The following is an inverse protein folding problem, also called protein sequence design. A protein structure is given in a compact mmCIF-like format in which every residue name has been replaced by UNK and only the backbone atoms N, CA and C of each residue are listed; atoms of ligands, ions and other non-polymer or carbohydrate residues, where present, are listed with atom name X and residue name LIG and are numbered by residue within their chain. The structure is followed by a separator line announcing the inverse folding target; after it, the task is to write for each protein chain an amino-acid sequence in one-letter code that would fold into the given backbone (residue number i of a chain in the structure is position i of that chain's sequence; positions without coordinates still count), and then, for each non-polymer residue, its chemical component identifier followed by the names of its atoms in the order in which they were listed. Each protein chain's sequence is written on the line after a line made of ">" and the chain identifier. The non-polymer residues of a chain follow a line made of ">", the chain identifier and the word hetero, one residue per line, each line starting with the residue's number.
data_IF_736519849981
#
_entry.id   IF_736519849981
#
_cell.length_a   1.000
_cell.length_b   1.000
_cell.length_c   1.000
_cell.angle_alpha   90.00
_cell.angle_beta   90.00
_cell.angle_gamma   90.00
#
_symmetry.space_group_name_H-M   'P 1'
#
loop_
_entity.id
_entity.type
_entity.pdbx_description
1 polymer ?
#
# COMPACT_ATOMS: atom_id res chain seq x y z
N UNK A 1 -29.79 11.91 5.47
CA UNK A 1 -30.01 10.93 5.55
C UNK A 1 -28.71 10.27 4.69
N UNK A 2 -27.27 9.81 4.72
CA UNK A 2 -27.00 8.98 6.23
C UNK A 2 -25.93 9.19 7.06
N UNK A 3 -25.85 9.55 7.85
CA UNK A 3 -24.54 9.43 9.22
C UNK A 3 -23.80 8.30 8.79
N UNK A 4 -22.53 8.85 7.46
CA UNK A 4 -21.37 7.62 7.15
C UNK A 4 -20.00 7.61 7.83
N UNK A 5 -20.06 8.18 9.22
CA UNK A 5 -18.45 7.91 9.83
C UNK A 5 -18.41 7.23 10.56
N UNK A 6 -19.43 6.23 10.66
CA UNK A 6 -19.02 5.01 12.05
C UNK A 6 -18.43 4.34 11.30
N UNK A 7 -17.19 3.20 11.61
CA UNK A 7 -16.26 2.31 11.02
C UNK A 7 -17.25 1.55 10.28
N UNK A 8 -17.09 1.45 8.96
CA UNK A 8 -18.03 0.36 8.29
C UNK A 8 -17.04 -1.15 7.97
N UNK A 9 -17.85 -2.05 7.87
CA UNK A 9 -16.96 -3.41 8.02
C UNK A 9 -16.13 -3.60 6.61
N UNK A 10 -15.01 -3.44 6.78
CA UNK A 10 -14.25 -3.91 5.43
C UNK A 10 -14.17 -5.32 4.67
N UNK A 11 -14.92 -6.13 5.49
CA UNK A 11 -15.13 -7.60 5.10
C UNK A 11 -16.04 -7.80 3.86
N UNK A 12 -15.80 -8.30 2.86
CA UNK A 12 -16.69 -8.36 1.31
C UNK A 12 -15.90 -7.32 0.44
N UNK A 13 -15.54 -6.31 1.19
CA UNK A 13 -15.20 -4.56 0.45
C UNK A 13 -13.83 -4.99 -0.35
N UNK A 14 -13.27 -5.44 0.45
CA UNK A 14 -11.61 -5.30 0.07
C UNK A 14 -11.29 -6.55 -0.97
N UNK A 15 -10.67 -6.46 -1.75
CA UNK A 15 -10.25 -7.29 -3.09
C UNK A 15 -8.34 -7.22 -2.85
N UNK A 16 -8.11 -8.45 -3.00
CA UNK A 16 -7.19 -8.41 -3.25
C UNK A 16 -6.59 -8.83 -4.59
N UNK A 17 -5.43 -8.43 -5.00
CA UNK A 17 -4.95 -8.38 -6.11
C UNK A 17 -3.35 -8.62 -6.73
N UNK A 18 -3.47 -9.98 -7.81
CA UNK A 18 -2.72 -10.48 -8.28
C UNK A 18 -2.21 -9.66 -9.65
N UNK A 19 -1.12 -9.27 -9.90
CA UNK A 19 -0.82 -8.26 -11.15
C UNK A 19 0.59 -9.42 -12.01
N UNK A 20 0.24 -10.07 -13.42
CA UNK A 20 1.43 -10.37 -14.48
C UNK A 20 1.46 -10.03 -15.32
N UNK A 21 2.51 -9.50 -15.95
CA UNK A 21 3.86 -9.00 -15.06
C UNK A 21 3.97 -7.62 -13.81
N UNK A 22 5.10 -7.71 -13.28
CA UNK A 22 5.14 -6.87 -12.48
C UNK A 22 5.29 -5.12 -12.62
N UNK A 23 3.80 -4.47 -12.02
CA UNK A 23 3.88 -3.23 -11.97
C UNK A 23 5.23 -2.38 -11.86
N UNK A 24 5.74 -1.46 -12.88
CA UNK A 24 7.08 -0.84 -12.72
C UNK A 24 6.70 0.44 -12.46
N UNK A 25 6.06 0.76 -12.73
CA UNK A 25 5.31 2.53 -12.94
C UNK A 25 4.39 3.02 -12.08
N UNK A 26 4.68 4.22 -12.17
CA UNK A 26 2.90 4.58 -10.96
C UNK A 26 2.01 4.85 -12.11
N UNK A 27 2.21 5.10 -13.33
CA UNK A 27 1.59 5.27 -14.75
C UNK A 27 0.11 4.32 -14.50
N UNK A 28 0.94 2.40 -14.75
CA UNK A 28 0.59 1.04 -14.47
C UNK A 28 -0.31 1.23 -13.83
N UNK A 29 0.57 1.85 -12.65
CA UNK A 29 -1.20 1.89 -11.21
C UNK A 29 -1.90 2.74 -10.95
N UNK A 30 -1.84 3.46 -11.96
CA UNK A 30 -3.13 4.83 -11.76
C UNK A 30 -4.09 3.91 -12.93
N UNK A 31 -3.83 3.51 -14.00
CA UNK A 31 -4.93 2.84 -15.14
C UNK A 31 -5.58 1.69 -14.57
N UNK A 32 -4.57 1.15 -13.52
CA UNK A 32 -5.50 0.10 -13.22
C UNK A 32 -6.49 0.44 -12.16
N UNK A 33 -5.88 1.63 -11.02
CA UNK A 33 -6.92 2.57 -10.67
C UNK A 33 -8.21 2.39 -11.41
N UNK A 34 -7.97 3.35 -12.31
CA UNK A 34 -9.25 3.26 -13.58
C UNK A 34 -9.93 2.97 -13.70
N UNK A 35 -9.40 1.02 -14.33
CA UNK A 35 -10.08 -0.16 -14.25
C UNK A 35 -10.54 -0.17 -13.03
N UNK A 36 -10.12 -0.19 -12.28
CA UNK A 36 -11.19 -0.79 -11.13
C UNK A 36 -12.47 0.17 -10.59
N UNK A 37 -12.09 2.01 -10.79
CA UNK A 37 -13.02 2.67 -10.88
C UNK A 37 -14.27 2.54 -12.21
N UNK A 38 -14.22 1.46 -13.22
CA UNK A 38 -15.34 1.28 -14.06
C UNK A 38 -16.18 0.56 -13.18
N UNK A 39 -15.53 -0.17 -12.26
CA UNK A 39 -16.71 -1.65 -11.45
C UNK A 39 -17.32 -0.82 -10.09
N UNK A 40 -16.91 0.17 -9.87
CA UNK A 40 -17.34 1.12 -8.35
C UNK A 40 -16.53 1.95 -7.81
N UNK A 41 -16.99 2.64 -7.17
CA UNK A 41 -16.14 3.48 -6.24
C UNK A 41 -15.09 2.95 -5.09
N UNK A 42 -13.50 3.48 -5.86
CA UNK A 42 -12.57 2.16 -4.87
C UNK A 42 -12.18 3.55 -3.47
N UNK A 43 -12.29 3.42 -2.43
CA UNK A 43 -12.48 3.93 -1.08
C UNK A 43 -10.59 4.05 -0.77
N UNK A 44 -9.84 3.05 -0.61
CA UNK A 44 -8.63 2.66 -0.70
C UNK A 44 -8.00 1.90 -2.18
N UNK A 45 -7.07 2.61 -2.36
CA UNK A 45 -6.10 1.53 -2.86
C UNK A 45 -4.56 1.81 -3.32
N UNK A 46 -3.87 0.44 -2.69
CA UNK A 46 -2.73 0.49 -2.31
C UNK A 46 -2.24 -0.61 -2.98
N UNK A 47 -0.75 0.16 -3.56
CA UNK A 47 -0.11 -0.98 -3.82
C UNK A 47 1.26 -1.26 -2.61
N UNK A 48 1.28 -3.36 -3.05
CA UNK A 48 3.15 -3.29 -2.20
C UNK A 48 4.30 -3.22 -2.36
N UNK A 49 3.93 -3.01 -3.39
CA UNK A 49 5.67 -2.50 -3.90
C UNK A 49 6.79 -1.57 -2.80
N UNK A 50 5.89 -0.54 -2.62
CA UNK A 50 6.05 0.89 -1.76
C UNK A 50 5.85 0.15 -0.81
N UNK A 51 5.67 -0.51 -0.10
CA UNK A 51 5.44 -0.71 1.39
C UNK A 51 6.61 -1.03 2.04
N UNK A 52 6.77 -1.48 3.29
CA UNK A 52 8.01 -1.62 4.55
C UNK A 52 8.17 -2.97 4.21
N UNK A 53 7.68 -3.79 3.60
CA UNK A 53 7.52 -5.32 3.17
C UNK A 53 7.07 -5.40 1.99
N UNK A 54 8.14 -4.83 0.99
CA UNK A 54 7.12 -5.56 -0.44
C UNK A 54 6.81 -6.88 -1.06
N UNK A 55 5.61 -6.70 -1.59
CA UNK A 55 5.33 -7.89 -1.85
C UNK A 55 5.24 -7.47 -3.06
N UNK A 56 6.02 -8.21 -3.97
CA UNK A 56 6.05 -8.05 -5.64
C UNK A 56 4.49 -8.55 -6.23
N UNK A 57 4.07 -7.94 -7.22
CA UNK A 57 2.93 -8.48 -8.36
C UNK A 57 1.61 -8.60 -7.11
N UNK A 58 1.56 -7.21 -6.05
CA UNK A 58 0.00 -7.71 -5.23
C UNK A 58 -0.22 -5.86 -4.72
N UNK A 59 -1.48 -6.16 -5.25
CA UNK A 59 -2.53 -4.65 -4.79
C UNK A 59 -3.84 -5.09 -3.97
N UNK A 60 -3.76 -4.03 -3.09
CA UNK A 60 -5.42 -4.75 -2.69
C UNK A 60 -6.03 -2.56 -2.92
N UNK A 61 -7.11 -3.41 -3.45
CA UNK A 61 -8.14 -2.26 -3.50
C UNK A 61 -9.49 -2.83 -2.28
N UNK A 62 -10.31 -1.86 -1.84
CA UNK A 62 -11.40 -1.45 -0.94
C UNK A 62 -12.30 -0.56 -1.59
N UNK A 63 -13.32 -1.43 -1.78
CA UNK A 63 -14.55 -0.47 -2.19
C UNK A 63 -15.66 0.07 -1.53
N UNK A 64 -16.19 1.06 -1.94
CA UNK A 64 -17.38 1.72 -0.97
C UNK A 64 -18.30 0.81 -0.72
N UNK A 65 -18.64 -0.29 -1.76
CA UNK A 65 -19.59 -1.23 -1.66
C UNK A 65 -19.72 -2.52 -1.49
N UNK A 66 -20.16 -3.58 -1.09
CA UNK A 66 -19.75 -4.77 -1.63
C UNK A 66 -19.98 -5.55 -2.94
N UNK A 67 -21.13 -4.84 -3.00
CA UNK A 67 -21.53 -5.54 -5.16
C UNK A 67 -20.52 -5.12 -5.77
N UNK A 68 -19.92 -3.97 -5.87
CA UNK A 68 -18.45 -3.34 -6.91
C UNK A 68 -17.60 -4.71 -6.36
N UNK A 69 -17.09 -4.93 -5.60
CA UNK A 69 -15.80 -5.80 -5.09
C UNK A 69 -16.63 -7.73 -6.10
N UNK A 70 -17.90 -7.37 -5.71
CA UNK A 70 -18.55 -8.77 -6.39
C UNK A 70 -18.17 -8.92 -7.61
N UNK A 71 -18.35 -8.13 -8.58
CA UNK A 71 -18.82 -7.91 -9.84
C UNK A 71 -17.06 -7.97 -10.40
N UNK A 72 -16.29 -7.13 -9.87
CA UNK A 72 -14.52 -7.33 -9.80
C UNK A 72 -14.28 -9.10 -9.45
N UNK A 73 -15.13 -9.64 -8.80
CA UNK A 73 -14.36 -10.87 -8.44
C UNK A 73 -14.87 -12.06 -9.93
N UNK A 74 -16.28 -11.82 -9.45
CA UNK A 74 -17.01 -12.36 -11.31
C UNK A 74 -15.97 -12.54 -12.44
N UNK A 75 -15.75 -11.07 -12.92
CA UNK A 75 -15.03 -10.73 -13.97
C UNK A 75 -13.53 -10.98 -13.57
N UNK A 76 -13.39 -11.70 -12.69
CA UNK A 76 -11.69 -12.10 -12.41
C UNK A 76 -11.50 -13.39 -13.22
N UNK A 77 -10.29 -13.72 -14.27
CA UNK A 77 -9.10 -13.04 -14.20
C UNK A 77 -9.40 -11.90 -15.55
N UNK A 78 -8.99 -10.27 -15.45
CA UNK A 78 -8.78 -9.15 -16.03
C UNK A 78 -7.71 -9.48 -16.73
N UNK A 79 -7.88 -9.44 -18.36
CA UNK A 79 -6.67 -9.41 -19.36
C UNK A 79 -7.08 -7.93 -20.06
N UNK A 80 -5.63 -7.07 -19.81
CA UNK A 80 -5.52 -5.56 -20.77
C UNK A 80 -4.44 -5.52 -21.16
N UNK A 81 -4.20 -4.22 -21.89
CA UNK A 81 -3.23 -3.56 -22.57
C UNK A 81 -2.58 -2.29 -21.99
N UNK A 82 -1.84 -2.08 -21.25
CA UNK A 82 -1.35 -0.86 -20.94
C UNK A 82 -0.73 -0.10 -21.86
N UNK A 83 -0.34 0.90 -21.94
CA UNK A 83 0.71 1.76 -22.51
C UNK A 83 1.77 2.33 -21.34
N UNK A 84 2.96 2.39 -20.96
CA UNK A 84 3.38 2.68 -20.15
C UNK A 84 3.66 4.46 -20.36
N UNK A 85 2.55 5.39 -19.91
CA UNK A 85 3.32 6.73 -19.78
C UNK A 85 4.79 7.12 -19.19
N UNK A 86 5.29 6.99 -19.72
CA UNK A 86 6.37 7.44 -19.42
C UNK A 86 7.89 6.91 -19.92
N UNK A 87 7.55 5.14 -20.62
CA UNK A 87 8.42 4.94 -21.23
C UNK A 87 8.66 5.33 -22.67
N UNK A 88 9.91 5.73 -23.19
CA UNK A 88 10.41 6.31 -24.68
C UNK A 88 9.91 4.78 -25.67
N UNK A 89 10.06 3.98 -25.19
CA UNK A 89 9.31 2.70 -26.05
C UNK A 89 8.14 2.40 -26.81
N UNK A 90 7.19 3.21 -26.07
CA UNK A 90 5.57 3.02 -26.56
C UNK A 90 5.43 1.71 -26.81
N UNK A 91 6.11 0.80 -26.06
CA UNK A 91 5.72 -0.84 -26.04
C UNK A 91 4.64 -0.90 -25.45
N UNK A 92 2.90 -1.60 -25.88
CA UNK A 92 2.49 -2.11 -25.79
C UNK A 92 2.46 -3.42 -24.51
N UNK A 93 2.32 -3.20 -23.51
CA UNK A 93 2.18 -4.41 -22.67
C UNK A 93 1.21 -5.07 -22.19
N UNK A 94 1.10 -6.72 -22.44
CA UNK A 94 -0.53 -7.58 -21.98
C UNK A 94 -0.37 -7.30 -19.91
N UNK A 95 -1.01 -7.50 -19.20
CA UNK A 95 -1.41 -7.64 -18.17
C UNK A 95 -2.39 -8.25 -18.08
N UNK A 96 -2.17 -9.24 -16.61
CA UNK A 96 -3.05 -9.83 -16.58
C UNK A 96 -3.25 -9.76 -15.19
N UNK A 97 -5.05 -9.21 -14.38
CA UNK A 97 -5.00 -9.44 -13.39
C UNK A 97 -6.09 -10.11 -12.25
N UNK A 98 -5.41 -10.87 -11.85
CA UNK A 98 -6.26 -12.02 -10.73
C UNK A 98 -6.58 -10.89 -9.77
N UNK A 99 -8.14 -11.17 -9.37
CA UNK A 99 -9.25 -10.43 -8.45
C UNK A 99 -9.21 -11.59 -7.23
N UNK A 100 -9.40 -11.74 -5.93
CA UNK A 100 -9.20 -12.61 -4.91
C UNK A 100 -9.46 -12.12 -3.83
N UNK A 101 -10.94 -12.48 -3.21
CA UNK A 101 -11.36 -12.10 -1.66
C UNK A 101 -10.53 -11.66 -0.68
N UNK A 102 -10.13 -10.60 -0.26
CA UNK A 102 -9.33 -10.44 0.58
C UNK A 102 -9.36 -10.88 2.15
N UNK A 103 -8.67 -12.24 2.97
CA UNK A 103 -8.88 -12.64 4.00
C UNK A 103 -7.78 -11.75 5.31
N UNK A 104 -7.56 -10.43 4.36
CA UNK A 104 -6.78 -10.05 4.65
C UNK A 104 -7.37 -8.78 5.89
N UNK A 105 -6.44 -9.03 7.73
CA UNK A 105 -7.55 -8.70 8.91
C UNK A 105 -6.52 -7.54 8.47
N UNK A 106 -7.19 -6.24 7.98
CA UNK A 106 -6.42 -5.01 7.88
C UNK A 106 -6.28 -4.03 9.50
N UNK A 107 -7.64 -4.20 10.18
CA UNK A 107 -7.54 -3.88 11.73
C UNK A 107 -6.11 -4.71 12.09
N UNK A 108 -5.75 -5.38 11.80
CA UNK A 108 -4.82 -6.31 12.55
C UNK A 108 -3.07 -5.68 11.91
N UNK A 109 -3.32 -5.46 10.47
CA UNK A 109 -1.98 -4.83 10.15
C UNK A 109 -1.82 -3.21 10.11
N UNK A 110 -3.25 -3.00 10.51
CA UNK A 110 -2.95 -1.48 10.79
C UNK A 110 -2.28 -1.16 12.19
N UNK A 111 -2.76 -1.96 13.38
CA UNK A 111 -2.86 -2.77 14.77
C UNK A 111 -1.04 -2.90 14.50
N UNK A 112 -0.52 -3.33 13.32
CA UNK A 112 0.65 -3.89 13.82
C UNK A 112 1.89 -3.02 13.67
N UNK A 113 1.49 -1.96 12.57
CA UNK A 113 2.50 -0.81 12.39
C UNK A 113 3.28 -0.23 13.90
N UNK A 114 4.47 0.68 13.30
CA UNK A 114 5.00 1.25 14.25
C UNK A 114 4.50 2.11 14.98
N UNK A 115 4.09 3.23 14.18
CA UNK A 115 3.75 4.31 14.33
C UNK A 115 1.71 4.34 14.81
N UNK A 116 1.38 3.19 14.50
CA UNK A 116 -0.20 2.81 15.45
C UNK A 116 -0.33 2.11 16.66
N UNK A 117 0.45 3.42 17.90
CA UNK A 117 0.35 3.47 18.96
C UNK A 117 -0.42 4.17 19.43
N UNK A 118 -0.45 4.21 21.00
CA UNK A 118 -1.15 5.42 21.68
C UNK A 118 -0.06 6.72 21.49
N UNK A 119 -0.73 8.10 20.56
CA UNK A 119 0.42 9.04 20.87
C UNK A 119 0.23 9.82 22.26
N UNK A 120 0.80 10.12 22.24
CA UNK A 120 1.49 10.87 23.78
C UNK A 120 0.77 12.44 23.41
N UNK A 121 -0.30 12.65 23.83
CA UNK A 121 -0.68 13.78 23.56
C UNK A 121 0.20 14.77 24.61
N UNK A 122 0.38 15.92 24.83
CA UNK A 122 0.81 16.76 25.85
C UNK A 122 0.03 17.44 26.44
N UNK A 123 -0.77 16.49 27.68
CA UNK A 123 -1.86 17.10 27.87
C UNK A 123 -1.07 18.56 28.79
N UNK A 124 -0.80 19.29 28.10
CA UNK A 124 0.29 20.30 29.20
C UNK A 124 -0.22 21.72 27.96
N UNK A 125 -0.74 21.23 27.09
CA UNK A 125 -1.12 22.44 25.76
C UNK A 125 -2.08 23.13 26.55
N UNK A 126 -2.00 24.71 25.96
CA UNK A 126 -2.71 25.68 26.47
C UNK A 126 -4.51 25.44 26.56
N UNK A 127 -4.29 25.08 25.30
CA UNK A 127 -5.45 24.77 24.12
C UNK A 127 -6.45 24.10 24.84
N UNK A 128 -5.47 22.96 25.79
CA UNK A 128 -6.10 21.75 26.52
C UNK A 128 -7.20 22.55 27.88
N UNK A 129 -6.40 23.52 28.43
CA UNK A 129 -6.65 23.98 30.06
C UNK A 129 -7.75 24.89 29.52
N UNK A 130 -7.74 25.74 28.62
CA UNK A 130 -8.53 26.33 27.76
C UNK A 130 -10.27 25.37 27.75
N UNK A 131 -9.79 24.64 26.93
CA UNK A 131 -10.98 23.46 26.48
C UNK A 131 -11.60 22.84 27.59
N UNK A 132 -11.03 22.38 28.36
CA UNK A 132 -11.05 21.96 30.11
C UNK A 132 -12.24 22.89 30.77
N UNK A 133 -11.76 23.71 30.72
CA UNK A 133 -12.37 24.95 31.61
C UNK A 133 -13.60 25.07 30.80
N UNK A 134 -13.75 25.82 29.23
CA UNK A 134 -14.85 26.02 28.28
C UNK A 134 -16.05 25.02 27.96
N UNK A 135 -15.76 23.39 28.31
CA UNK A 135 -16.41 22.72 27.60
C UNK A 135 -17.62 22.43 29.04
N UNK A 136 -19.12 22.04 28.67
CA UNK A 136 -19.87 22.24 29.63
C UNK A 136 -19.94 20.93 30.62
N UNK A 137 -19.46 19.76 30.56
CA UNK A 137 -18.72 18.54 31.44
C UNK A 137 -17.29 18.39 31.22
N UNK A 138 -17.32 18.23 32.19
CA UNK A 138 -16.15 17.44 32.85
C UNK A 138 -15.97 16.06 31.71
N UNK A 139 -14.66 15.78 31.40
CA UNK A 139 -14.79 14.54 30.30
C UNK A 139 -14.89 14.68 29.01
N UNK A 140 -15.32 15.52 28.13
CA UNK A 140 -15.87 15.57 27.11
C UNK A 140 -14.44 16.80 26.17
N UNK A 141 -13.76 16.92 26.86
CA UNK A 141 -12.30 17.56 26.48
C UNK A 141 -11.26 16.65 26.92
N UNK A 142 -11.60 15.48 27.28
CA UNK A 142 -10.35 14.39 27.57
C UNK A 142 -10.40 13.60 26.45
N UNK A 143 -9.14 14.09 25.87
CA UNK A 143 -8.71 12.55 24.58
C UNK A 143 -8.21 11.27 25.60
N UNK A 144 -9.10 10.43 26.36
CA UNK A 144 -8.79 9.73 26.94
C UNK A 144 -9.37 8.48 26.20
N UNK A 145 -9.37 8.63 24.63
CA UNK A 145 -8.86 7.45 23.98
C UNK A 145 -7.46 7.20 24.09
N UNK A 146 -7.19 6.67 25.14
CA UNK A 146 -5.92 5.84 24.91
C UNK A 146 -6.04 4.89 24.51
N UNK A 147 -5.52 4.48 23.15
CA UNK A 147 -5.45 3.17 22.38
C UNK A 147 -4.29 2.42 23.53
N UNK A 148 -4.78 0.65 23.71
CA UNK A 148 -3.65 0.21 24.44
C UNK A 148 -2.42 0.86 23.85
N UNK A 149 -1.58 0.37 25.11
CA UNK A 149 -0.18 0.19 24.87
C UNK A 149 0.79 -0.54 24.47
N UNK A 150 0.64 -0.72 23.20
CA UNK A 150 1.68 -2.10 22.69
C UNK A 150 2.41 -2.73 24.58
N UNK A 151 2.92 -3.76 24.67
CA UNK A 151 3.52 -4.35 25.42
C UNK A 151 4.68 -4.36 24.61
N UNK A 152 6.04 -3.44 25.20
CA UNK A 152 7.48 -3.31 25.35
C UNK A 152 8.07 -4.61 24.33
N UNK A 153 7.56 -6.06 24.92
CA UNK A 153 8.56 -6.65 24.03
C UNK A 153 8.25 -6.83 22.64
N UNK A 154 7.23 -6.30 22.43
CA UNK A 154 6.23 -6.57 20.70
C UNK A 154 6.94 -5.29 20.01
N UNK A 155 7.23 -4.35 20.94
CA UNK A 155 7.51 -2.92 19.99
C UNK A 155 9.27 -3.39 19.86
N UNK A 156 10.12 -4.24 20.54
CA UNK A 156 11.40 -4.41 20.76
C UNK A 156 11.84 -5.16 19.90
N UNK A 157 10.88 -6.76 19.62
CA UNK A 157 10.68 -6.91 18.23
C UNK A 157 10.75 -6.81 17.04
N UNK A 158 10.05 -5.63 17.09
CA UNK A 158 9.48 -4.85 15.75
C UNK A 158 10.55 -3.89 15.43
N UNK A 159 11.36 -3.11 16.67
CA UNK A 159 12.45 -2.52 16.21
C UNK A 159 13.57 -3.17 15.35
N UNK A 160 13.97 -4.89 16.17
CA UNK A 160 14.99 -5.25 15.72
C UNK A 160 14.76 -5.59 14.54
N UNK A 161 13.82 -6.42 14.15
CA UNK A 161 13.44 -6.22 12.75
C UNK A 161 13.42 -5.33 11.52
N UNK A 162 13.28 -4.21 12.00
CA UNK A 162 13.88 -3.21 11.54
C UNK A 162 15.19 -2.60 11.15
N UNK A 163 15.64 -2.87 12.56
CA UNK A 163 17.33 -2.80 12.25
C UNK A 163 18.23 -4.02 11.57
N UNK A 164 17.26 -4.90 11.58
CA UNK A 164 18.32 -6.06 10.12
C UNK A 164 17.58 -5.69 8.91
N UNK A 165 16.81 -5.04 9.04
CA UNK A 165 16.31 -4.39 7.32
C UNK A 165 17.56 -3.88 6.80
N UNK A 166 18.71 -4.15 5.91
CA UNK A 166 19.17 -3.15 5.05
C UNK A 166 18.47 -1.76 4.51
N UNK A 167 19.31 -0.36 5.06
CA UNK A 167 18.46 0.48 4.19
C UNK A 167 18.95 0.99 2.89
N UNK A 168 17.95 1.05 2.36
CA UNK A 168 18.29 1.24 0.31
C UNK A 168 20.26 1.96 0.53
N UNK A 169 20.37 2.54 1.46
CA UNK A 169 21.64 3.10 1.46
C UNK A 169 22.67 2.22 1.94
N UNK A 170 22.87 1.33 2.42
CA UNK A 170 23.41 0.26 2.87
C UNK A 170 23.34 -1.10 1.66
N UNK A 171 21.97 -1.28 0.81
CA UNK A 171 21.60 -1.65 -0.26
C UNK A 171 22.82 -1.49 -1.27
N UNK A 172 22.70 -0.23 -1.65
CA UNK A 172 23.90 0.61 -2.24
C UNK A 172 25.40 0.39 -2.26
N UNK A 173 25.54 0.63 -0.65
CA UNK A 173 27.15 0.42 -0.86
C UNK A 173 27.22 -1.52 -0.91
N UNK A 174 26.71 -2.09 -0.20
CA UNK A 174 26.70 -3.61 -0.41
C UNK A 174 26.31 -4.28 -1.59
N UNK A 175 25.95 -3.47 -2.21
CA UNK A 175 25.84 -4.09 -4.21
C UNK A 175 27.16 -4.20 -4.27
N UNK A 176 27.85 -4.95 -5.09
CA UNK A 176 29.05 -5.08 -5.22
C UNK A 176 29.45 -4.09 -6.45
N UNK A 177 29.98 -2.95 -6.68
CA UNK A 177 29.96 -2.64 -7.76
C UNK A 177 30.41 -3.95 -8.89
N UNK A 178 29.25 -3.44 -9.63
CA UNK A 178 29.29 -4.25 -10.81
C UNK A 178 29.78 -4.05 -12.07
N UNK A 179 31.18 -4.74 -12.35
CA UNK A 179 32.14 -4.53 -13.32
C UNK A 179 31.66 -3.35 -14.74
N UNK A 180 32.30 -2.97 -15.01
CA UNK A 180 31.57 -1.78 -15.93
C UNK A 180 32.43 -2.35 -17.20
N UNK A 181 32.39 -4.12 -17.20
CA UNK A 181 33.24 -4.43 -18.31
C UNK A 181 32.94 -5.38 -18.93
N UNK A 182 31.44 -5.41 -19.14
CA UNK A 182 30.30 -6.49 -19.66
C UNK A 182 29.44 -6.08 -20.79
N UNK A 183 29.47 -4.13 -20.87
CA UNK A 183 28.69 -3.75 -21.72
C UNK A 183 28.86 -4.00 -23.55
N UNK A 184 30.58 -4.17 -23.42
CA UNK A 184 31.13 -3.58 -24.69
C UNK A 184 31.10 -5.27 -25.55
N UNK A 185 30.52 -6.36 -25.42
CA UNK A 185 30.85 -7.27 -26.28
C UNK A 185 29.63 -7.91 -27.18
N UNK A 186 28.41 -7.23 -27.00
CA UNK A 186 27.64 -7.75 -27.45
C UNK A 186 27.01 -6.75 -28.91
N UNK A 187 27.79 -6.26 -29.40
CA UNK A 187 27.79 -5.01 -30.89
C UNK A 187 28.24 -5.49 -32.30
N UNK A 188 29.08 -6.61 -31.62
CA UNK A 188 29.68 -6.44 -33.35
C UNK A 188 29.58 -7.91 -33.74
N UNK A 189 28.53 -8.67 -33.68
CA UNK A 189 28.05 -10.02 -33.87
C UNK A 189 27.13 -10.01 -35.19
N UNK A 190 26.42 -8.51 -35.31
CA UNK A 190 25.25 -8.53 -36.61
C UNK A 190 26.02 -8.17 -37.61
N UNK A 191 27.13 -7.82 -38.25
CA UNK A 191 27.76 -7.05 -39.38
C UNK A 191 28.62 -8.05 -40.52
N UNK A 192 28.05 -9.46 -40.19
CA UNK A 192 29.05 -10.09 -41.03
C UNK A 192 27.80 -11.11 -41.91
N UNK A 193 26.78 -10.90 -42.34
CA UNK A 193 26.55 -11.74 -43.58
C UNK A 193 26.54 -11.30 -44.77
N UNK A 194 27.34 -10.67 -45.52
CA UNK A 194 26.95 -10.91 -46.85
C UNK A 194 27.37 -11.93 -47.87
#
# INVERSE_FOLDING_TARGET
>A
MALSGLVRPIKGRAVHLRLHPRVETLAESREILRLMQQYGRVEMFRNFKYDALPVANTMIAIFETDEAAQKLLEVSPLRFVMSPEGSGDGRQRHYQLQANTSTFHHRDQIDQTAYNGSFRVSGRCLIQEDLARNVPMPGLSEFTLRKEEKPWRVLRWEKQREEGAKTLRQLLEEAPAADESTTATHVQQEKSIG
#
